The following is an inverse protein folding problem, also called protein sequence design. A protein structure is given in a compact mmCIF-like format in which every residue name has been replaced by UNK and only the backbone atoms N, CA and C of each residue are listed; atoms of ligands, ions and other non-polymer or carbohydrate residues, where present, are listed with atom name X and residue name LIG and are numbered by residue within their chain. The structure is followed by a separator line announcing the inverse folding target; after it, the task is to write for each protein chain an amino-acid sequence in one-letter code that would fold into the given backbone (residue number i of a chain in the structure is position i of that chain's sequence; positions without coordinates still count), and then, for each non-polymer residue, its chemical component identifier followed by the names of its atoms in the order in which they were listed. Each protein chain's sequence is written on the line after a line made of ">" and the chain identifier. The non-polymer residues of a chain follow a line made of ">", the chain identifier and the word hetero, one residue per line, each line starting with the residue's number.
data_IF_867407929012
#
_entry.id   IF_867407929012
#
_cell.length_a   1.000
_cell.length_b   1.000
_cell.length_c   1.000
_cell.angle_alpha   90.00
_cell.angle_beta   90.00
_cell.angle_gamma   90.00
#
_symmetry.space_group_name_H-M   'P 1'
#
loop_
_entity.id
_entity.type
_entity.pdbx_description
1 polymer ?
#
# COMPACT_ATOMS: atom_id res chain seq x y z
N UNK A 1 50.86 11.38 -27.83
CA UNK A 1 51.36 12.25 -26.66
C UNK A 1 50.13 11.25 -26.15
N UNK A 2 50.56 10.55 -24.91
CA UNK A 2 50.17 9.16 -23.95
C UNK A 2 50.65 9.67 -22.67
N UNK A 3 49.94 9.73 -22.00
CA UNK A 3 50.25 9.71 -20.35
C UNK A 3 49.94 8.67 -19.07
N UNK A 4 51.20 7.81 -19.06
CA UNK A 4 50.81 6.73 -18.30
C UNK A 4 50.11 7.26 -17.10
N UNK A 5 49.23 6.77 -15.97
CA UNK A 5 48.89 7.29 -14.81
C UNK A 5 49.94 5.67 -13.83
N UNK A 6 50.15 6.64 -13.07
CA UNK A 6 51.26 6.04 -11.78
C UNK A 6 50.31 4.89 -11.05
N UNK A 7 50.38 3.77 -10.43
CA UNK A 7 49.93 3.27 -9.68
C UNK A 7 50.29 3.50 -7.84
N UNK A 8 48.73 3.62 -7.35
CA UNK A 8 48.86 4.02 -6.03
C UNK A 8 49.27 2.78 -4.87
N UNK A 9 50.09 3.63 -4.04
CA UNK A 9 50.47 2.08 -3.70
C UNK A 9 48.96 1.76 -1.63
N UNK A 10 49.21 0.88 -1.51
CA UNK A 10 48.45 0.29 -0.12
C UNK A 10 48.19 1.25 0.71
N UNK A 11 47.64 1.57 1.72
CA UNK A 11 47.33 1.86 2.86
C UNK A 11 47.48 1.04 4.06
N UNK A 12 48.62 1.30 4.79
CA UNK A 12 48.77 0.47 6.18
C UNK A 12 47.69 0.53 6.91
N UNK A 13 46.86 -0.36 7.94
CA UNK A 13 45.97 0.07 8.68
C UNK A 13 46.86 -0.54 10.17
N UNK A 14 46.95 0.55 10.82
CA UNK A 14 47.75 0.48 12.28
C UNK A 14 46.18 -0.06 13.13
N UNK A 15 46.54 -1.22 13.88
CA UNK A 15 45.47 -1.13 15.43
C UNK A 15 45.96 -0.41 16.59
N UNK A 16 44.61 0.06 17.04
CA UNK A 16 44.81 0.37 18.42
C UNK A 16 44.31 0.05 19.13
N UNK A 17 45.16 -0.07 20.44
CA UNK A 17 44.91 -1.02 21.62
C UNK A 17 43.65 -0.83 22.21
N UNK A 18 43.09 -1.40 23.06
CA UNK A 18 42.42 -1.78 24.42
C UNK A 18 42.84 -1.18 25.70
N UNK A 19 42.42 0.14 26.11
CA UNK A 19 42.70 0.38 27.78
C UNK A 19 41.90 -0.15 28.53
N UNK A 20 42.08 -1.09 29.67
CA UNK A 20 41.97 -1.73 30.86
C UNK A 20 41.64 -0.29 31.39
N UNK A 21 40.89 0.27 32.65
CA UNK A 21 40.94 0.98 34.32
C UNK A 21 40.27 0.03 34.69
N UNK A 22 40.66 -0.35 36.37
CA UNK A 22 40.18 -0.83 37.18
C UNK A 22 39.68 0.15 38.37
N UNK A 23 38.72 -0.51 39.74
CA UNK A 23 38.33 -0.03 40.65
C UNK A 23 36.73 -0.31 41.11
N UNK A 24 36.72 -0.99 41.97
CA UNK A 24 36.66 -0.84 43.51
C UNK A 24 36.03 0.24 43.87
N UNK A 25 34.73 0.41 44.82
CA UNK A 25 34.02 -0.80 45.74
C UNK A 25 32.80 0.25 46.24
N UNK A 26 31.92 -0.42 47.02
CA UNK A 26 31.64 -1.35 47.83
C UNK A 26 30.23 -1.52 48.31
N UNK A 27 29.34 -2.04 48.78
CA UNK A 27 28.34 -1.96 48.93
C UNK A 27 27.10 -3.56 49.19
N UNK A 28 27.41 -4.29 50.69
CA UNK A 28 26.33 -5.43 51.23
C UNK A 28 25.78 -5.83 50.48
N UNK A 29 25.60 -7.19 50.47
CA UNK A 29 24.56 -8.93 51.10
C UNK A 29 23.34 -8.67 51.06
N UNK A 30 22.98 -9.58 50.49
CA UNK A 30 21.39 -10.75 51.13
C UNK A 30 21.01 -11.67 50.15
N UNK A 31 20.91 -12.45 51.39
CA UNK A 31 21.48 -14.27 50.62
C UNK A 31 20.01 -14.69 49.85
N UNK A 32 20.24 -15.46 49.05
CA UNK A 32 19.20 -16.54 48.67
C UNK A 32 19.85 -17.67 47.79
N UNK A 33 19.71 -18.92 48.10
CA UNK A 33 20.05 -19.93 47.50
C UNK A 33 18.47 -20.27 46.63
N UNK A 34 19.26 -20.49 45.33
CA UNK A 34 18.23 -21.30 44.21
C UNK A 34 18.31 -21.81 43.62
N UNK A 35 18.90 -23.16 43.36
CA UNK A 35 19.05 -23.83 42.10
C UNK A 35 18.61 -23.93 41.02
N UNK A 36 18.53 -23.81 39.72
CA UNK A 36 17.61 -23.76 38.47
C UNK A 36 18.52 -24.80 37.42
N UNK A 37 17.43 -25.91 36.89
CA UNK A 37 18.06 -26.61 35.99
C UNK A 37 18.73 -26.23 34.99
N UNK A 38 19.70 -27.01 34.00
CA UNK A 38 19.74 -26.52 32.95
C UNK A 38 19.14 -26.72 32.20
N UNK A 39 17.54 -26.23 31.19
CA UNK A 39 16.68 -26.63 30.47
C UNK A 39 17.69 -26.48 28.59
N UNK A 40 18.17 -28.03 28.35
CA UNK A 40 18.07 -28.20 26.97
C UNK A 40 17.62 -27.63 25.50
N UNK A 41 17.56 -27.37 24.62
CA UNK A 41 17.76 -26.47 23.30
C UNK A 41 16.24 -27.11 23.37
N UNK A 42 15.13 -25.97 22.91
CA UNK A 42 14.04 -26.09 22.46
C UNK A 42 13.51 -26.78 21.31
N UNK A 43 12.70 -27.99 21.09
CA UNK A 43 12.37 -28.53 20.04
C UNK A 43 11.60 -27.59 19.05
N UNK A 44 11.72 -27.73 18.01
CA UNK A 44 11.75 -26.95 16.76
C UNK A 44 9.91 -26.98 16.54
N UNK A 45 8.88 -25.76 16.67
CA UNK A 45 7.31 -26.07 16.57
C UNK A 45 7.20 -26.35 15.73
N UNK A 46 6.48 -26.98 15.61
CA UNK A 46 5.91 -27.99 14.01
C UNK A 46 4.56 -27.30 14.41
N UNK A 47 4.29 -26.45 13.24
CA UNK A 47 2.88 -25.33 12.80
C UNK A 47 1.77 -26.63 12.52
N UNK A 48 0.99 -26.37 13.75
CA UNK A 48 -0.25 -26.76 13.82
C UNK A 48 -1.49 -26.46 12.89
N UNK A 49 -1.71 -27.26 11.76
CA UNK A 49 -3.04 -26.72 10.97
C UNK A 49 -3.92 -26.41 11.17
N UNK A 50 -4.83 -25.38 10.55
CA UNK A 50 -6.43 -24.96 11.41
C UNK A 50 -6.78 -25.97 10.59
N UNK A 51 -7.94 -25.97 10.96
CA UNK A 51 -9.09 -26.88 11.23
C UNK A 51 -10.14 -26.53 9.97
N UNK A 52 -10.50 -27.47 9.22
CA UNK A 52 -11.22 -27.41 8.17
C UNK A 52 -12.41 -26.27 8.04
N UNK A 53 -12.92 -25.23 7.21
CA UNK A 53 -14.18 -25.05 7.47
C UNK A 53 -15.35 -26.44 6.83
N UNK A 54 -16.02 -26.02 7.95
CA UNK A 54 -17.49 -26.49 7.77
C UNK A 54 -18.38 -26.40 6.78
N UNK A 55 -18.79 -27.59 5.62
CA UNK A 55 -19.76 -26.92 4.70
C UNK A 55 -20.40 -26.59 5.12
N UNK A 56 -21.29 -25.62 4.84
CA UNK A 56 -22.69 -24.67 5.04
C UNK A 56 -23.57 -25.42 3.96
N UNK A 57 -24.41 -25.85 4.34
CA UNK A 57 -25.40 -26.61 3.48
C UNK A 57 -26.31 -25.61 2.52
N UNK A 58 -26.44 -25.24 1.20
CA UNK A 58 -27.24 -24.72 0.51
C UNK A 58 -28.59 -24.50 0.84
N UNK A 59 -29.75 -23.62 0.67
CA UNK A 59 -30.40 -23.48 1.13
C UNK A 59 -31.59 -23.84 -0.43
N UNK A 60 -32.81 -24.08 -0.45
CA UNK A 60 -33.82 -25.24 -1.40
C UNK A 60 -34.20 -23.97 -2.65
N UNK A 61 -33.76 -24.41 -3.78
CA UNK A 61 -34.26 -23.89 -4.80
C UNK A 61 -36.04 -23.37 -4.92
N UNK A 62 -36.43 -22.09 -4.45
CA UNK A 62 -37.82 -22.10 -5.23
C UNK A 62 -38.31 -21.87 -6.93
N UNK A 63 -39.33 -22.48 -7.38
CA UNK A 63 -39.67 -22.56 -8.52
C UNK A 63 -39.95 -21.04 -8.64
N UNK A 64 -40.21 -20.87 -10.36
CA UNK A 64 -40.69 -20.24 -10.83
C UNK A 64 -41.89 -20.16 -11.68
N UNK A 65 -43.05 -19.01 -11.81
CA UNK A 65 -44.18 -18.85 -12.48
C UNK A 65 -44.35 -18.17 -13.02
N UNK A 66 -44.93 -18.49 -14.49
CA UNK A 66 -44.32 -17.37 -15.74
C UNK A 66 -45.62 -16.23 -15.82
N UNK A 67 -45.65 -15.14 -16.24
CA UNK A 67 -46.18 -14.47 -16.40
C UNK A 67 -46.31 -13.68 -17.55
N UNK A 68 -47.01 -13.61 -19.06
CA UNK A 68 -47.18 -12.12 -19.61
C UNK A 68 -46.82 -11.65 -20.86
N UNK A 69 -47.05 -11.98 -21.71
CA UNK A 69 -46.77 -11.02 -23.39
C UNK A 69 -47.74 -9.88 -22.82
N UNK A 70 -47.95 -8.69 -24.04
CA UNK A 70 -46.79 -8.53 -25.07
C UNK A 70 -46.86 -7.16 -25.22
N UNK A 71 -46.14 -6.60 -26.61
CA UNK A 71 -45.48 -5.38 -27.68
C UNK A 71 -45.82 -4.06 -27.21
N UNK A 72 -44.33 -3.31 -27.56
CA UNK A 72 -44.30 -2.16 -27.76
C UNK A 72 -42.77 -2.00 -28.75
N UNK A 73 -43.19 -1.96 -29.61
CA UNK A 73 -42.15 -1.46 -30.33
C UNK A 73 -42.28 -0.30 -31.37
N UNK A 74 -41.51 1.14 -30.78
CA UNK A 74 -41.37 2.23 -31.82
C UNK A 74 -40.05 2.33 -32.45
N UNK A 75 -40.31 2.41 -33.59
CA UNK A 75 -39.09 3.04 -34.94
C UNK A 75 -39.03 4.01 -34.42
N UNK A 76 -37.51 4.78 -34.55
CA UNK A 76 -36.54 5.78 -34.57
C UNK A 76 -35.94 5.71 -36.08
N UNK A 77 -36.37 6.77 -36.71
CA UNK A 77 -36.26 6.87 -38.11
C UNK A 77 -34.49 7.22 -38.11
N UNK A 78 -33.67 6.91 -39.28
CA UNK A 78 -32.22 7.70 -39.08
C UNK A 78 -32.71 8.59 -40.18
N UNK A 79 -32.38 9.57 -40.03
CA UNK A 79 -32.01 10.57 -41.13
C UNK A 79 -30.41 11.48 -41.23
N UNK A 80 -29.56 11.03 -42.01
CA UNK A 80 -28.63 11.83 -42.37
C UNK A 80 -28.82 12.88 -43.27
N UNK A 81 -28.11 14.27 -42.89
CA UNK A 81 -28.27 15.76 -43.38
C UNK A 81 -26.91 16.35 -43.60
N UNK A 82 -27.13 16.62 -44.73
CA UNK A 82 -25.81 17.17 -45.48
C UNK A 82 -24.76 18.91 -44.34
N UNK A 83 -23.38 18.54 -44.39
CA UNK A 83 -22.75 20.08 -44.91
C UNK A 83 -22.82 21.24 -44.63
N UNK A 84 -21.71 21.27 -43.74
CA UNK A 84 -21.82 23.01 -44.07
C UNK A 84 -20.63 23.63 -43.01
N UNK A 85 -19.63 24.46 -44.26
CA UNK A 85 -17.99 24.05 -44.27
C UNK A 85 -18.01 25.79 -44.09
N UNK A 86 -17.93 26.27 -42.89
CA UNK A 86 -17.46 28.00 -42.33
C UNK A 86 -16.27 28.53 -42.74
N UNK A 87 -16.23 29.37 -43.67
CA UNK A 87 -14.68 30.42 -44.10
C UNK A 87 -13.82 30.70 -43.04
N UNK A 88 -12.58 30.13 -42.82
CA UNK A 88 -12.02 30.70 -42.53
C UNK A 88 -11.53 32.34 -42.28
N UNK A 89 -11.51 33.05 -41.29
CA UNK A 89 -11.57 34.12 -40.51
C UNK A 89 -10.21 34.64 -40.19
N UNK A 90 -8.99 34.99 -41.10
CA UNK A 90 -7.68 35.16 -40.39
C UNK A 90 -7.87 36.18 -39.13
N UNK A 91 -7.58 36.01 -37.99
CA UNK A 91 -7.48 36.68 -36.67
C UNK A 91 -5.75 36.74 -36.71
N UNK A 92 -5.27 38.11 -36.83
CA UNK A 92 -4.14 38.48 -36.04
C UNK A 92 -4.15 39.08 -35.11
N UNK A 93 -4.14 37.75 -34.40
CA UNK A 93 -3.86 38.26 -32.46
C UNK A 93 -2.35 38.57 -32.61
N UNK A 94 -2.32 39.10 -31.49
CA UNK A 94 -0.82 40.12 -31.24
C UNK A 94 -0.11 38.41 -30.30
N UNK A 95 1.27 39.21 -30.49
CA UNK A 95 2.24 38.15 -30.16
C UNK A 95 2.72 38.56 -28.56
N UNK A 96 1.72 37.75 -27.15
CA UNK A 96 1.83 38.01 -25.96
C UNK A 96 3.07 37.14 -26.39
N UNK A 97 4.41 37.72 -25.35
CA UNK A 97 5.65 37.12 -25.47
C UNK A 97 5.29 36.35 -24.12
N UNK A 98 4.96 35.14 -24.39
CA UNK A 98 4.52 33.94 -23.56
C UNK A 98 6.10 33.83 -22.65
N UNK A 99 6.02 34.58 -21.43
CA UNK A 99 7.36 33.71 -20.32
C UNK A 99 6.67 32.29 -19.86
N UNK A 100 7.65 31.61 -20.16
CA UNK A 100 7.32 30.51 -20.19
C UNK A 100 7.77 30.20 -18.12
N UNK A 101 7.20 30.66 -17.46
CA UNK A 101 7.23 30.72 -15.91
C UNK A 101 6.18 29.11 -16.18
N UNK A 102 6.92 28.00 -16.15
CA UNK A 102 6.37 26.85 -16.85
C UNK A 102 4.98 26.12 -15.57
N UNK A 103 4.44 26.37 -14.70
CA UNK A 103 3.38 26.25 -13.80
C UNK A 103 3.48 24.47 -13.30
N UNK A 104 4.64 24.47 -12.66
CA UNK A 104 4.68 22.93 -11.87
C UNK A 104 3.68 22.37 -11.55
N UNK A 105 3.29 21.32 -12.43
CA UNK A 105 1.99 20.32 -12.04
C UNK A 105 2.57 19.94 -10.90
N UNK A 106 1.68 20.07 -9.70
CA UNK A 106 1.84 19.23 -8.59
C UNK A 106 1.80 17.71 -8.57
N UNK A 107 2.32 17.04 -7.98
CA UNK A 107 2.38 15.66 -8.37
C UNK A 107 0.90 14.98 -7.68
N UNK A 108 0.40 13.84 -8.04
CA UNK A 108 -0.85 13.44 -8.08
C UNK A 108 -0.24 11.96 -7.06
N UNK A 109 -1.03 12.44 -5.61
CA UNK A 109 -0.83 11.05 -5.15
C UNK A 109 -2.14 10.12 -4.92
N UNK A 110 -2.12 8.94 -5.07
CA UNK A 110 -3.67 8.16 -4.47
C UNK A 110 -3.49 7.64 -3.61
N UNK A 111 -4.27 7.30 -2.51
CA UNK A 111 -4.35 7.12 -1.07
C UNK A 111 -5.73 5.95 -1.32
N UNK A 112 -5.61 4.90 -1.18
CA UNK A 112 -6.32 3.82 -1.50
C UNK A 112 -6.46 3.04 0.34
N UNK A 113 -7.40 3.49 1.15
CA UNK A 113 -8.01 2.91 2.25
C UNK A 113 -8.66 1.70 2.10
N UNK A 114 -8.04 0.80 2.97
CA UNK A 114 -8.44 -0.79 2.41
C UNK A 114 -9.92 -0.75 2.80
N UNK A 115 -10.70 -2.29 1.64
CA UNK A 115 -11.53 -2.57 2.06
C UNK A 115 -12.92 -1.68 1.34
N UNK A 116 -14.24 -2.77 1.26
CA UNK A 116 -15.44 -2.17 0.50
C UNK A 116 -16.50 -2.70 1.65
N UNK A 117 -17.29 -1.16 1.36
CA UNK A 117 -18.39 -1.69 3.03
C UNK A 117 -19.47 -2.11 2.33
N UNK A 118 -19.47 -3.36 1.12
CA UNK A 118 -20.22 -4.49 0.71
C UNK A 118 -19.20 -5.44 0.14
N UNK A 119 -19.40 -6.41 0.02
CA UNK A 119 -19.01 -7.98 -0.22
C UNK A 119 -19.27 -7.58 -1.59
N UNK A 120 -17.38 -7.40 -2.56
CA UNK A 120 -18.12 -7.29 -4.23
C UNK A 120 -17.50 -8.78 -4.50
N UNK A 121 -17.94 -8.92 -5.57
CA UNK A 121 -17.17 -10.62 -6.22
C UNK A 121 -17.14 -9.71 -7.76
N UNK A 122 -16.80 -9.72 -8.61
CA UNK A 122 -16.65 -9.51 -10.19
C UNK A 122 -15.69 -10.23 -11.17
N UNK A 123 -15.32 -10.05 -12.22
CA UNK A 123 -13.98 -10.30 -12.99
C UNK A 123 -13.43 -9.25 -13.07
N UNK A 124 -12.45 -9.27 -13.47
CA UNK A 124 -11.09 -7.87 -14.09
C UNK A 124 -11.42 -8.58 -15.33
N UNK A 125 -10.40 -7.88 -16.47
CA UNK A 125 -10.23 -7.72 -17.79
C UNK A 125 -9.94 -9.52 -18.30
N UNK A 126 -8.48 -9.69 -17.59
CA UNK A 126 -7.97 -11.13 -17.52
C UNK A 126 -8.90 -12.16 -16.89
N UNK A 127 -9.91 -11.53 -16.53
CA UNK A 127 -10.94 -13.37 -15.97
C UNK A 127 -10.42 -13.61 -14.37
N UNK A 128 -9.66 -12.58 -13.96
CA UNK A 128 -8.87 -13.07 -12.27
C UNK A 128 -10.66 -12.46 -11.61
N UNK A 129 -10.70 -13.31 -10.29
CA UNK A 129 -11.49 -12.67 -9.25
C UNK A 129 -11.33 -11.59 -8.76
N UNK A 130 -11.93 -10.29 -8.94
CA UNK A 130 -11.96 -9.34 -7.90
C UNK A 130 -12.73 -9.43 -6.83
N UNK A 131 -12.32 -9.91 -5.60
CA UNK A 131 -12.98 -9.70 -4.14
C UNK A 131 -12.85 -8.74 -3.57
N UNK A 132 -13.51 -8.53 -3.07
CA UNK A 132 -13.14 -7.38 -1.66
C UNK A 132 -14.40 -7.45 -0.71
N UNK A 133 -14.23 -7.21 0.77
CA UNK A 133 -15.47 -7.59 1.55
C UNK A 133 -14.98 -6.48 2.74
N UNK A 134 -16.43 -6.44 3.71
CA UNK A 134 -16.02 -5.34 4.83
C UNK A 134 -15.05 -6.32 5.98
N UNK A 135 -14.42 -5.27 6.53
CA UNK A 135 -13.40 -6.01 7.69
C UNK A 135 -13.47 -4.71 8.98
N UNK A 136 -14.39 -5.20 9.91
CA UNK A 136 -14.09 -4.01 11.04
C UNK A 136 -13.02 -4.41 12.05
N UNK A 137 -12.53 -3.70 12.65
CA UNK A 137 -12.79 -2.62 12.98
C UNK A 137 -11.16 -1.81 11.36
N UNK A 138 -10.67 -2.82 10.75
CA UNK A 138 -9.97 -2.34 9.88
C UNK A 138 -10.10 -1.05 9.06
N UNK A 139 -11.54 -1.52 8.35
CA UNK A 139 -11.85 -0.44 7.34
C UNK A 139 -11.77 1.13 8.06
N UNK A 140 -12.31 1.34 9.28
CA UNK A 140 -12.74 2.48 9.75
C UNK A 140 -10.86 3.15 10.09
N UNK A 141 -10.41 2.39 10.56
CA UNK A 141 -8.99 2.87 11.10
C UNK A 141 -8.45 2.78 10.01
N UNK A 142 -8.09 2.60 8.85
CA UNK A 142 -7.10 2.35 7.83
C UNK A 142 -8.06 3.80 6.68
N UNK A 143 -9.23 3.97 6.59
CA UNK A 143 -9.88 5.21 6.28
C UNK A 143 -9.52 6.74 7.10
N UNK A 144 -9.33 6.59 8.50
CA UNK A 144 -9.59 7.48 9.38
C UNK A 144 -7.92 8.06 9.03
N UNK A 145 -6.78 7.26 9.28
CA UNK A 145 -5.36 7.15 9.16
C UNK A 145 -5.61 8.15 7.38
N UNK A 146 -6.09 7.44 6.48
CA UNK A 146 -5.75 7.43 4.86
C UNK A 146 -6.64 9.11 4.91
N UNK A 147 -7.46 9.29 5.24
CA UNK A 147 -8.13 11.02 5.59
C UNK A 147 -7.11 11.66 6.23
N UNK A 148 -6.43 11.77 7.04
CA UNK A 148 -5.32 12.37 7.96
C UNK A 148 -4.32 12.58 7.01
N UNK A 149 -4.03 11.55 6.24
CA UNK A 149 -2.61 11.43 5.18
C UNK A 149 -2.69 12.00 4.02
N UNK A 150 -3.73 12.13 3.47
CA UNK A 150 -4.71 12.55 2.43
C UNK A 150 -4.63 14.24 2.85
N UNK A 151 -5.17 15.01 4.19
CA UNK A 151 -5.06 16.06 4.26
C UNK A 151 -3.96 16.48 4.71
N UNK A 152 -2.51 15.99 5.58
CA UNK A 152 -1.22 16.63 5.53
C UNK A 152 -0.52 17.07 4.29
N UNK A 153 -0.34 15.52 3.37
CA UNK A 153 -0.05 15.66 1.65
C UNK A 153 -0.94 16.75 0.63
N UNK A 154 -1.87 17.33 1.12
CA UNK A 154 -2.74 18.37 0.68
C UNK A 154 -2.12 19.83 1.07
N UNK A 155 -2.03 19.41 2.24
CA UNK A 155 -1.28 21.10 2.99
C UNK A 155 0.40 20.86 2.44
N UNK A 156 0.94 20.44 2.28
CA UNK A 156 2.33 20.14 1.63
C UNK A 156 2.22 20.14 -0.01
N UNK A 157 1.11 20.67 -0.67
CA UNK A 157 0.92 21.26 -1.94
C UNK A 157 0.88 20.30 -2.82
N UNK A 158 0.27 18.47 -2.65
CA UNK A 158 -0.22 17.63 -3.27
C UNK A 158 -1.38 17.55 -3.71
N UNK A 159 -1.49 16.87 -5.44
CA UNK A 159 -3.17 16.74 -5.41
C UNK A 159 -3.50 15.47 -4.96
N UNK A 160 -4.07 15.14 -4.17
CA UNK A 160 -4.29 13.95 -3.22
C UNK A 160 -5.86 13.78 -3.95
N UNK A 161 -5.61 12.50 -4.42
CA UNK A 161 -7.42 11.88 -4.40
C UNK A 161 -7.22 10.04 -3.47
N UNK A 162 -8.79 9.99 -2.76
CA UNK A 162 -8.75 8.92 -2.32
C UNK A 162 -9.58 7.91 -3.23
N UNK A 163 -9.51 6.49 -3.10
CA UNK A 163 -9.98 5.79 -3.62
C UNK A 163 -11.86 5.31 -3.91
N UNK A 164 -11.77 5.93 -2.39
CA UNK A 164 -13.02 6.07 -1.95
C UNK A 164 -13.87 6.72 -1.25
N UNK A 165 -15.14 7.63 -0.76
CA UNK A 165 -15.36 8.86 -0.46
C UNK A 165 -15.61 8.67 1.19
N UNK A 166 -16.13 7.54 1.49
CA UNK A 166 -16.58 7.36 3.28
C UNK A 166 -15.96 5.68 3.45
N UNK A 167 -15.68 5.62 4.31
CA UNK A 167 -15.17 3.87 4.77
C UNK A 167 -16.33 3.13 4.24
N UNK A 168 -17.18 3.04 4.63
CA UNK A 168 -18.67 2.14 3.83
C UNK A 168 -18.89 2.24 2.51
N UNK A 169 -17.73 3.00 1.93
CA UNK A 169 -18.11 3.15 0.08
C UNK A 169 -17.15 1.67 -0.39
N UNK A 170 -18.33 1.35 -1.56
CA UNK A 170 -17.87 -0.12 -2.00
C UNK A 170 -17.29 0.38 -3.39
N UNK A 171 -16.02 0.02 -3.42
CA UNK A 171 -14.90 0.23 -4.42
C UNK A 171 -13.92 -0.63 -4.86
N UNK A 172 -14.20 -1.61 -6.44
CA UNK A 172 -13.54 -2.62 -6.64
C UNK A 172 -12.19 -2.53 -6.40
N UNK A 173 -11.47 -3.79 -6.66
CA UNK A 173 -9.64 -3.38 -6.61
C UNK A 173 -9.24 -3.13 -8.24
N UNK A 174 -10.12 -3.57 -9.06
CA UNK A 174 -9.99 -3.48 -10.61
C UNK A 174 -10.54 -1.33 -10.60
N UNK A 175 -11.68 -1.15 -10.22
CA UNK A 175 -11.45 0.57 -10.11
C UNK A 175 -10.78 1.08 -9.66
N UNK A 176 -10.54 0.96 -7.90
CA UNK A 176 -9.21 1.11 -7.28
C UNK A 176 -7.91 1.44 -8.37
N UNK A 177 -7.46 0.66 -8.95
CA UNK A 177 -6.69 0.61 -10.04
C UNK A 177 -6.57 1.86 -10.80
N UNK A 178 -7.92 2.08 -11.44
CA UNK A 178 -7.84 2.91 -12.90
C UNK A 178 -8.09 4.07 -12.04
N UNK A 179 -8.59 4.26 -10.83
CA UNK A 179 -8.60 5.28 -10.49
C UNK A 179 -7.19 6.43 -10.33
N UNK A 180 -5.86 5.35 -9.81
CA UNK A 180 -4.65 6.00 -10.05
C UNK A 180 -4.14 6.25 -11.44
N UNK A 181 -4.28 5.32 -12.53
CA UNK A 181 -4.41 5.30 -13.60
C UNK A 181 -5.21 6.61 -14.47
N UNK A 182 -5.81 6.69 -14.31
CA UNK A 182 -6.47 7.43 -14.93
C UNK A 182 -6.34 8.88 -14.12
N UNK A 183 -5.97 9.50 -12.76
CA UNK A 183 -5.44 10.51 -12.18
C UNK A 183 -3.99 10.80 -12.85
N UNK A 184 -3.13 9.99 -13.32
CA UNK A 184 -2.22 10.01 -13.73
C UNK A 184 -1.13 10.10 -12.21
N UNK A 185 -1.29 9.00 -11.33
CA UNK A 185 -0.13 9.32 -10.30
C UNK A 185 0.54 8.49 -10.34
N UNK A 186 1.50 9.79 -9.60
CA UNK A 186 3.06 9.96 -9.58
C UNK A 186 3.34 8.32 -8.12
N UNK A 187 2.34 8.51 -7.27
CA UNK A 187 2.36 7.35 -6.58
C UNK A 187 1.10 7.20 -6.28
N UNK A 188 0.63 5.56 -6.07
CA UNK A 188 -0.34 5.38 -5.38
C UNK A 188 -0.18 4.65 -3.51
N UNK A 189 -0.83 4.66 -2.81
CA UNK A 189 -0.59 3.99 -1.64
C UNK A 189 -1.77 3.46 -1.00
N UNK A 190 -1.69 1.89 -0.89
CA UNK A 190 -3.06 0.96 -0.07
C UNK A 190 -2.33 1.00 0.98
N UNK A 191 -3.58 1.15 2.14
CA UNK A 191 -3.18 1.63 3.47
C UNK A 191 -4.43 0.28 4.21
N UNK A 192 -3.76 -0.59 4.96
CA UNK A 192 -4.46 -1.77 5.80
C UNK A 192 -3.19 -2.13 7.36
N UNK A 193 -4.46 -2.60 7.83
CA UNK A 193 -3.76 -3.25 8.94
C UNK A 193 -4.10 -4.52 9.38
N UNK A 194 -3.62 -5.75 10.23
CA UNK A 194 -4.13 -6.90 10.21
C UNK A 194 -4.40 -7.40 11.69
N UNK A 195 -5.63 -7.36 11.85
CA UNK A 195 -6.15 -7.89 13.20
C UNK A 195 -5.88 -9.51 13.74
N UNK A 196 -5.76 -9.60 12.79
CA UNK A 196 -5.08 -11.38 13.45
C UNK A 196 -3.57 -11.30 13.27
N UNK A 197 -3.02 -10.38 12.76
CA UNK A 197 -1.11 -10.31 13.33
C UNK A 197 -1.18 -9.33 14.70
N UNK A 198 0.12 -9.82 15.45
CA UNK A 198 0.41 -8.98 16.51
C UNK A 198 0.85 -8.08 16.21
N UNK A 199 0.86 -6.61 16.98
CA UNK A 199 1.81 -5.95 16.81
C UNK A 199 3.31 -5.31 15.96
N UNK A 200 4.04 -6.37 16.23
CA UNK A 200 5.12 -6.67 15.69
C UNK A 200 5.24 -6.85 14.05
N UNK A 201 4.10 -7.40 13.67
CA UNK A 201 3.65 -7.65 12.13
C UNK A 201 3.92 -6.28 11.53
N UNK A 202 4.68 -5.85 10.57
CA UNK A 202 5.14 -4.56 9.65
C UNK A 202 5.15 -5.02 8.51
N UNK A 203 4.74 -4.36 7.26
CA UNK A 203 5.37 -4.92 6.12
C UNK A 203 4.86 -3.59 5.18
N UNK A 204 5.52 -3.57 4.31
CA UNK A 204 5.26 -3.16 2.91
C UNK A 204 5.51 -3.83 1.54
N UNK A 205 4.82 -3.90 0.66
CA UNK A 205 5.03 -4.36 -0.29
C UNK A 205 4.82 -3.64 -1.67
N UNK A 206 5.58 -4.20 -2.42
CA UNK A 206 5.39 -3.01 -3.87
C UNK A 206 5.95 -4.40 -4.96
N UNK A 207 5.31 -3.85 -6.76
CA UNK A 207 5.19 -4.09 -7.57
C UNK A 207 6.39 -4.82 -8.02
N UNK A 208 7.55 -4.64 -7.60
CA UNK A 208 9.12 -5.71 -7.48
C UNK A 208 8.82 -6.84 -6.48
N UNK A 209 9.35 -7.93 -6.97
CA UNK A 209 9.46 -8.80 -6.05
C UNK A 209 10.75 -8.54 -5.15
N UNK A 210 10.88 -9.88 -4.24
CA UNK A 210 12.30 -10.04 -2.99
C UNK A 210 13.33 -10.49 -4.25
N UNK A 211 14.17 -10.52 -4.01
CA UNK A 211 15.74 -10.49 -4.77
C UNK A 211 16.25 -11.78 -3.93
N UNK A 212 16.40 -12.90 -5.13
CA UNK A 212 16.88 -14.35 -5.01
C UNK A 212 17.61 -14.67 -5.92
N UNK A 213 19.16 -15.04 -4.94
CA UNK A 213 19.77 -15.67 -6.15
C UNK A 213 20.31 -14.44 -7.22
N UNK A 214 20.46 -13.25 -6.94
CA UNK A 214 20.26 -12.17 -7.66
C UNK A 214 19.52 -11.93 -8.70
N UNK A 215 18.22 -12.49 -8.54
CA UNK A 215 17.31 -12.48 -9.65
C UNK A 215 15.72 -11.93 -9.02
N UNK A 216 15.23 -10.86 -9.27
CA UNK A 216 13.59 -10.41 -8.61
C UNK A 216 12.61 -11.89 -8.69
N UNK A 217 11.86 -12.06 -7.64
CA UNK A 217 10.96 -13.01 -8.09
C UNK A 217 9.85 -12.44 -9.11
N UNK A 218 8.62 -13.20 -9.94
CA UNK A 218 8.06 -12.66 -10.84
C UNK A 218 6.94 -12.39 -9.73
N UNK A 219 6.43 -11.73 -9.58
CA UNK A 219 4.63 -10.63 -9.18
C UNK A 219 3.43 -11.26 -9.91
N UNK A 220 2.69 -12.07 -9.29
CA UNK A 220 1.78 -12.91 -9.73
C UNK A 220 0.37 -12.82 -9.48
N UNK A 221 -0.77 -13.13 -10.18
CA UNK A 221 -2.15 -13.45 -9.62
C UNK A 221 -2.81 -14.94 -10.24
N UNK A 222 -3.47 -15.49 -10.13
CA UNK A 222 -4.15 -16.49 -10.65
C UNK A 222 -3.79 -18.23 -10.92
N UNK A 223 -4.38 -18.93 -11.77
CA UNK A 223 -3.79 -20.23 -11.69
C UNK A 223 -3.78 -20.20 -13.44
N UNK A 224 -3.06 -21.57 -13.54
CA UNK A 224 -2.76 -21.85 -15.47
C UNK A 224 -3.05 -21.22 -16.28
N UNK A 225 -3.29 -20.83 -17.33
CA UNK A 225 -4.14 -20.05 -18.26
C UNK A 225 -4.52 -18.75 -18.00
N UNK A 226 -5.01 -19.03 -16.70
CA UNK A 226 -5.61 -17.47 -16.46
C UNK A 226 -4.68 -16.66 -14.89
N UNK A 227 -3.43 -17.31 -14.85
CA UNK A 227 -2.31 -16.74 -14.74
C UNK A 227 -1.15 -15.49 -14.90
N UNK A 228 -2.19 -14.17 -14.48
CA UNK A 228 -1.61 -13.05 -15.03
C UNK A 228 -0.08 -12.75 -13.80
N UNK A 229 1.23 -12.29 -15.01
CA UNK A 229 2.55 -11.67 -14.10
C UNK A 229 2.08 -10.55 -14.24
N UNK A 230 2.72 -9.57 -13.78
CA UNK A 230 3.22 -8.35 -13.69
C UNK A 230 4.50 -7.89 -14.30
N UNK A 231 3.81 -7.25 -15.59
CA UNK A 231 5.46 -6.82 -16.13
C UNK A 231 5.88 -5.93 -16.82
N UNK A 232 5.57 -4.98 -16.38
CA UNK A 232 6.19 -2.89 -16.26
C UNK A 232 7.01 -2.67 -15.23
N UNK A 233 8.46 -3.12 -15.58
CA UNK A 233 9.68 -3.20 -15.40
C UNK A 233 9.58 -1.33 -14.92
N UNK A 234 9.65 -0.99 -15.49
CA UNK A 234 9.63 0.84 -15.07
C UNK A 234 9.21 0.77 -13.66
N UNK A 235 7.66 0.41 -13.71
CA UNK A 235 6.76 0.57 -12.63
C UNK A 235 7.09 -0.59 -11.56
N UNK A 236 7.59 -1.41 -11.51
CA UNK A 236 7.89 -2.11 -10.72
C UNK A 236 9.41 -1.48 -10.23
N UNK A 237 10.45 -1.02 -10.47
CA UNK A 237 11.30 -0.43 -10.10
C UNK A 237 10.82 0.96 -9.13
N UNK A 238 10.13 1.77 -9.72
CA UNK A 238 9.37 2.91 -8.82
C UNK A 238 8.78 2.25 -7.36
N UNK A 239 7.95 1.46 -7.83
CA UNK A 239 7.41 0.83 -6.74
C UNK A 239 8.24 0.36 -5.09
N UNK A 240 9.34 -0.40 -5.75
CA UNK A 240 10.48 -0.62 -4.59
C UNK A 240 10.68 0.50 -4.34
N UNK A 241 11.56 1.27 -4.89
CA UNK A 241 12.10 2.69 -4.39
C UNK A 241 11.07 3.07 -3.10
N UNK A 242 9.80 3.62 -3.82
CA UNK A 242 8.47 4.05 -2.84
C UNK A 242 8.47 3.26 -1.83
N UNK A 243 8.59 1.85 -1.86
CA UNK A 243 8.22 0.31 -0.72
C UNK A 243 9.94 1.06 0.24
N UNK A 244 10.86 1.29 -0.39
CA UNK A 244 11.82 1.20 0.41
C UNK A 244 11.98 2.92 1.23
N UNK A 245 11.38 3.88 0.06
CA UNK A 245 11.23 5.23 0.82
C UNK A 245 10.10 4.99 2.16
N UNK A 246 8.75 4.17 2.47
CA UNK A 246 7.82 4.13 2.91
C UNK A 246 8.17 3.57 4.35
N UNK A 247 8.86 1.94 3.59
CA UNK A 247 9.08 1.31 5.12
C UNK A 247 10.35 2.01 6.04
N UNK A 248 11.09 3.00 5.36
CA UNK A 248 12.32 3.67 6.19
C UNK A 248 11.54 4.81 7.21
N UNK A 249 10.35 5.41 6.64
CA UNK A 249 9.63 6.14 7.14
C UNK A 249 8.94 5.34 8.54
N UNK A 250 7.72 4.84 7.91
CA UNK A 250 7.44 4.10 8.86
C UNK A 250 7.96 3.77 10.05
N UNK A 251 9.30 3.12 9.61
CA UNK A 251 10.33 2.45 10.59
C UNK A 251 10.65 3.40 11.85
N UNK A 252 10.76 4.89 11.37
CA UNK A 252 11.27 5.64 12.16
C UNK A 252 10.19 6.48 13.52
N UNK A 253 8.77 6.71 12.58
CA UNK A 253 8.00 7.00 13.08
C UNK A 253 7.15 5.64 14.39
N UNK A 254 7.08 4.36 13.79
CA UNK A 254 6.40 3.49 14.79
C UNK A 254 7.47 2.83 15.79
N UNK A 255 8.52 3.27 15.83
CA UNK A 255 9.58 2.90 16.66
C UNK A 255 10.14 1.68 16.37
N UNK A 256 10.02 0.64 15.07
CA UNK A 256 10.24 -0.39 14.90
C UNK A 256 10.31 -0.56 13.88
N UNK A 257 11.01 -2.00 13.53
CA UNK A 257 11.67 -2.31 11.86
C UNK A 257 10.54 -2.13 10.88
N UNK A 258 9.75 -2.04 9.98
CA UNK A 258 9.13 -2.03 9.14
C UNK A 258 9.68 -3.12 7.67
N UNK A 259 9.31 -4.19 7.47
CA UNK A 259 9.75 -4.94 6.61
C UNK A 259 9.53 -4.72 5.07
N UNK A 260 10.20 -4.76 4.17
CA UNK A 260 9.63 -5.47 2.82
C UNK A 260 9.84 -6.36 2.74
N UNK A 261 8.43 -6.96 2.05
CA UNK A 261 7.94 -8.25 2.32
C UNK A 261 7.27 -8.60 1.06
N UNK A 262 7.30 -10.10 0.21
CA UNK A 262 6.62 -10.57 -0.42
C UNK A 262 5.15 -10.83 0.13
N UNK A 263 3.90 -10.58 -0.63
CA UNK A 263 2.66 -10.86 -0.38
C UNK A 263 2.56 -12.26 -0.59
N UNK A 264 1.25 -13.04 -0.05
CA UNK A 264 0.73 -14.41 -0.17
C UNK A 264 -0.10 -14.61 0.25
N UNK A 265 -1.02 -14.76 -1.23
CA UNK A 265 -2.52 -15.20 -1.39
C UNK A 265 -2.77 -16.77 -1.88
N UNK A 266 -1.66 -17.70 -1.66
CA UNK A 266 -2.07 -19.19 -1.51
C UNK A 266 -2.39 -19.50 -0.40
N UNK A 267 -3.58 -20.53 -0.40
CA UNK A 267 -4.40 -20.88 0.72
C UNK A 267 -5.75 -19.77 0.95
N UNK A 268 -5.95 -18.94 0.31
CA UNK A 268 -6.84 -17.63 1.39
C UNK A 268 -7.98 -17.37 -0.05
N UNK A 269 -8.43 -19.00 -0.08
CA UNK A 269 -10.53 -19.06 -0.54
C UNK A 269 -11.22 -17.89 -0.18
N UNK A 270 -11.81 -17.23 -0.91
CA UNK A 270 -12.26 -17.10 -2.24
C UNK A 270 -11.03 -16.48 -3.15
N UNK A 271 -10.11 -15.71 -2.53
CA UNK A 271 -8.92 -15.19 -3.48
C UNK A 271 -8.18 -16.04 -4.03
N UNK A 272 -7.91 -15.83 -5.13
CA UNK A 272 -6.80 -16.59 -6.25
C UNK A 272 -5.43 -16.71 -5.60
N UNK A 273 -4.48 -17.76 -6.23
CA UNK A 273 -3.44 -17.67 -5.51
C UNK A 273 -2.47 -16.40 -6.08
N UNK A 274 -1.09 -15.70 -5.61
CA UNK A 274 -0.22 -14.78 -5.97
C UNK A 274 0.40 -14.04 -4.91
N UNK A 275 1.69 -13.79 -5.18
CA UNK A 275 2.42 -12.97 -4.28
C UNK A 275 2.26 -11.07 -4.67
N UNK A 276 1.31 -10.88 -5.54
CA UNK A 276 0.37 -9.52 -5.73
C UNK A 276 -0.43 -8.90 -5.15
N UNK A 277 -1.00 -7.69 -4.64
CA UNK A 277 -2.07 -7.22 -4.83
C UNK A 277 -3.27 -7.25 -6.19
N UNK A 278 -4.36 -7.49 -6.06
CA UNK A 278 -4.89 -7.39 -7.41
C UNK A 278 -5.12 -5.91 -7.78
N UNK A 279 -4.98 -5.31 -6.72
CA UNK A 279 -5.15 -3.41 -7.29
C UNK A 279 -3.57 -3.01 -7.61
N UNK A 280 -2.44 -3.78 -7.12
CA UNK A 280 -1.19 -3.78 -7.63
C UNK A 280 -0.66 -4.08 -8.86
N UNK A 281 -1.45 -5.56 -9.44
CA UNK A 281 -1.48 -5.93 -10.55
C UNK A 281 -2.19 -5.10 -11.77
N UNK A 282 -3.15 -4.82 -11.43
CA UNK A 282 -4.19 -3.82 -12.33
C UNK A 282 -3.65 -2.88 -13.00
N UNK A 283 -3.18 -1.92 -12.36
CA UNK A 283 -2.47 -0.10 -12.11
C UNK A 283 -1.41 -0.37 -12.69
N UNK A 284 -1.19 0.65 -13.72
CA UNK A 284 0.06 1.22 -14.59
C UNK A 284 0.86 1.89 -13.70
N UNK A 285 0.69 2.33 -12.67
CA UNK A 285 1.08 3.52 -11.80
C UNK A 285 1.85 2.30 -10.71
N UNK A 286 3.23 3.84 -10.02
CA UNK A 286 3.62 2.69 -9.00
C UNK A 286 2.94 2.71 -8.02
N UNK A 287 2.92 1.36 -7.07
CA UNK A 287 1.71 1.28 -6.22
C UNK A 287 2.67 0.31 -4.68
N UNK A 288 2.20 0.56 -3.64
CA UNK A 288 2.94 0.35 -2.67
C UNK A 288 1.91 0.04 -1.49
N UNK A 289 1.88 -0.76 -1.18
CA UNK A 289 1.04 -1.78 -0.16
C UNK A 289 1.18 -1.61 1.14
N UNK A 290 0.52 -1.62 2.19
CA UNK A 290 0.78 -1.45 3.41
C UNK A 290 0.35 -2.16 4.45
N UNK A 291 0.63 -3.02 5.42
CA UNK A 291 -0.25 -3.16 6.63
C UNK A 291 0.84 -3.08 7.91
N UNK A 292 -0.13 -2.99 9.34
CA UNK A 292 0.01 -2.49 9.95
C UNK A 292 -0.38 -3.45 10.96
N UNK A 293 0.26 -4.48 12.54
CA UNK A 293 -0.04 -5.35 12.75
C UNK A 293 -1.16 -4.73 14.18
N UNK A 294 -2.49 -5.40 14.02
CA UNK A 294 -3.60 -3.96 14.50
C UNK A 294 -4.19 -5.59 15.95
N UNK A 295 -3.72 -6.82 16.25
CA UNK A 295 -4.25 -7.69 17.01
C UNK A 295 -3.46 -7.15 18.54
N UNK A 296 -4.65 -6.40 19.33
CA UNK A 296 -4.23 -5.84 20.88
C UNK A 296 -4.41 -7.39 21.72
N UNK A 297 -3.49 -7.61 22.33
CA UNK A 297 -3.55 -8.96 23.53
C UNK A 297 -4.09 -10.16 21.96
N UNK A 298 -4.88 -10.86 22.94
CA UNK A 298 -5.79 -11.50 21.58
C UNK A 298 -7.00 -11.16 21.19
N UNK A 299 -7.28 -10.17 21.44
CA UNK A 299 -8.29 -9.40 20.76
C UNK A 299 -8.37 -9.12 18.97
N UNK A 300 -9.01 -9.35 18.06
CA UNK A 300 -8.86 -9.50 16.83
C UNK A 300 -10.25 -7.76 16.32
N UNK A 301 -10.54 -7.86 17.14
CA UNK A 301 -12.20 -6.95 17.10
C UNK A 301 -11.71 -5.22 17.57
N UNK A 302 -10.45 -5.12 18.67
CA UNK A 302 -9.87 -4.04 19.45
C UNK A 302 -9.04 -3.33 18.69
N UNK A 303 -9.87 -2.18 18.51
CA UNK A 303 -9.50 -1.16 17.62
C UNK A 303 -8.03 -0.69 18.16
N UNK A 304 -7.15 -0.28 17.20
CA UNK A 304 -5.72 0.37 16.95
C UNK A 304 -5.80 1.53 18.08
N UNK A 305 -4.71 1.90 19.01
CA UNK A 305 -4.91 3.34 19.65
C UNK A 305 -4.49 4.91 18.79
N UNK A 306 -5.15 6.00 18.89
CA UNK A 306 -5.04 6.75 18.11
C UNK A 306 -3.30 7.05 18.10
N UNK A 307 -2.55 6.69 19.07
CA UNK A 307 -1.01 6.60 19.04
C UNK A 307 -0.29 5.64 17.89
N UNK A 308 -1.05 4.78 17.60
CA UNK A 308 -0.54 3.73 16.74
C UNK A 308 -1.13 3.86 15.46
N UNK A 309 -1.83 4.67 15.17
CA UNK A 309 -3.09 5.29 14.00
C UNK A 309 -1.55 6.90 13.57
N UNK A 310 -1.82 7.54 14.35
CA UNK A 310 -0.56 8.55 14.31
C UNK A 310 0.76 8.34 14.09
N UNK A 311 1.45 7.29 14.44
CA UNK A 311 2.50 7.30 14.26
C UNK A 311 2.10 5.96 12.75
N UNK A 312 0.76 5.39 12.31
CA UNK A 312 1.33 4.94 10.95
C UNK A 312 1.39 5.64 10.08
N UNK A 313 -0.02 6.37 10.43
CA UNK A 313 0.23 8.02 9.18
C UNK A 313 1.00 8.98 9.23
N UNK A 314 1.91 9.42 10.27
CA UNK A 314 2.83 10.06 10.27
C UNK A 314 3.91 9.45 9.43
N UNK A 315 4.24 7.92 9.00
CA UNK A 315 5.17 6.97 8.75
C UNK A 315 4.71 6.65 7.20
N UNK A 316 3.73 6.63 6.59
CA UNK A 316 3.25 7.48 5.58
C UNK A 316 3.14 8.47 4.63
N UNK A 317 2.90 9.61 5.01
CA UNK A 317 2.85 11.03 4.96
C UNK A 317 4.68 11.38 4.92
N UNK A 318 5.45 10.99 5.84
CA UNK A 318 6.92 10.98 5.45
C UNK A 318 7.67 10.29 4.21
N UNK A 319 6.96 9.01 4.51
CA UNK A 319 7.16 8.09 3.28
C UNK A 319 7.03 8.46 1.84
N UNK A 320 5.33 8.76 1.76
CA UNK A 320 4.97 9.59 0.59
C UNK A 320 5.77 10.91 0.01
N UNK A 321 5.99 11.89 0.83
CA UNK A 321 7.05 12.67 0.76
C UNK A 321 8.43 12.74 -0.02
N UNK A 322 8.88 11.73 0.42
CA UNK A 322 9.96 10.86 0.26
C UNK A 322 10.50 10.09 -1.14
N UNK A 323 9.48 9.48 -1.34
CA UNK A 323 8.90 8.88 -2.46
C UNK A 323 8.86 9.66 -3.68
N UNK A 324 7.68 10.76 -3.68
CA UNK A 324 7.52 11.40 -4.72
C UNK A 324 7.91 13.26 -4.23
N UNK A 325 9.32 13.66 -3.99
CA UNK A 325 9.52 14.74 -3.58
C UNK A 325 8.87 16.53 -4.58
N UNK A 326 7.83 16.86 -3.70
CA UNK A 326 7.13 18.27 -4.02
C UNK A 326 7.90 19.66 -3.38
N UNK A 327 7.95 20.33 -4.53
CA UNK A 327 9.61 21.50 -3.94
C UNK A 327 8.89 22.06 -2.87
N UNK A 328 7.67 22.17 -2.48
CA UNK A 328 7.09 23.48 -1.09
C UNK A 328 7.16 22.78 0.13
N UNK A 329 7.80 22.08 0.50
CA UNK A 329 7.77 21.92 1.83
C UNK A 329 7.18 22.35 3.33
N UNK A 330 6.12 22.27 3.80
CA UNK A 330 6.12 23.12 4.64
C UNK A 330 6.14 22.35 6.41
N UNK A 331 6.94 23.22 7.00
CA UNK A 331 7.24 22.30 8.42
C UNK A 331 6.02 21.98 9.64
N UNK A 332 4.98 23.19 9.29
CA UNK A 332 3.59 23.30 9.93
C UNK A 332 2.90 22.02 9.93
N UNK A 333 2.72 20.73 8.81
CA UNK A 333 2.30 19.42 8.46
C UNK A 333 2.15 19.08 9.76
N UNK A 334 3.17 18.09 10.67
CA UNK A 334 3.28 17.15 11.53
C UNK A 334 2.55 17.50 12.70
N UNK A 335 2.35 18.79 12.96
CA UNK A 335 1.14 19.17 14.24
C UNK A 335 0.22 18.97 13.83
N UNK A 336 -0.20 18.45 12.84
CA UNK A 336 -1.84 18.25 12.26
C UNK A 336 -2.45 16.85 12.50
N UNK A 337 -1.28 15.61 12.03
CA UNK A 337 -1.96 14.36 12.09
C UNK A 337 -2.39 13.95 13.78
N UNK A 338 -2.04 13.84 15.02
CA UNK A 338 -2.98 13.78 15.78
C UNK A 338 -4.07 14.26 16.08
N UNK A 339 -4.45 15.58 15.87
CA UNK A 339 -4.90 16.34 16.07
C UNK A 339 -6.38 15.78 14.98
N UNK A 340 -6.03 15.56 13.72
CA UNK A 340 -6.85 14.73 12.82
C UNK A 340 -7.36 13.39 13.14
N UNK A 341 -6.79 13.03 13.48
CA UNK A 341 -7.16 11.23 14.29
C UNK A 341 -7.81 11.11 15.69
N UNK A 342 -7.01 12.44 16.99
CA UNK A 342 -8.30 12.35 17.79
C UNK A 342 -9.45 13.03 17.56
N UNK A 343 -10.04 13.82 16.32
CA UNK A 343 -11.44 14.29 16.49
C UNK A 343 -11.95 13.91 15.47
N UNK A 344 -11.57 12.17 14.89
CA UNK A 344 -12.19 10.94 14.33
C UNK A 344 -12.72 9.96 15.20
N UNK A 345 -12.25 10.02 16.67
CA UNK A 345 -12.90 9.30 17.69
C UNK A 345 -14.02 9.64 18.50
#
# INVERSE_FOLDING_TARGET
>A
MSRARSPRRPRLIVPVPLGLAPGLALGLALAGCGSVPSAGPAPVSTATALPAPTTATAPPTVAATPSGTPSGKPSVTSSASASARPSARVSTRPSSTAGSGGATSHPVIVIDPGHSGRSIRSRTVNGLLDVDYPNQPEMREVFDVSSCVAAGLRSDGYRVLLTKAHESSSVSLTERARIADRAHAALAISVHDDHSQGPTFQAVYSQLGLTVDGRHHAMWRGRGSHRTVFDQPSVARASDRAARLIARARSRAEGRPVRLAEENFAGRPPLEPGNLALVQLLTHRPWVYNELGARAGGSTTSELTVAQETAYAQGLLDGAEAAVPNGDRSPATRASLGRCLAARR
#
